data_IF_473312413884
#
_entry.id   IF_473312413884
#
_cell.length_a   1.000
_cell.length_b   1.000
_cell.length_c   1.000
_cell.angle_alpha   90.00
_cell.angle_beta   90.00
_cell.angle_gamma   90.00
#
_symmetry.space_group_name_H-M   'P 1'
#
loop_
_entity.id
_entity.type
_entity.pdbx_description
1 polymer ?
#
# COMPACT_ATOMS: atom_id res chain seq x y z
N UNK A 1 -1.01 11.97 -5.42
CA UNK A 1 -1.21 13.11 -6.72
C UNK A 1 0.38 13.42 -6.29
N UNK A 2 0.79 13.99 -5.24
CA UNK A 2 2.34 14.22 -5.26
C UNK A 2 3.45 13.10 -6.06
N UNK A 3 2.99 11.96 -5.81
CA UNK A 3 3.87 10.76 -6.08
C UNK A 3 3.37 10.34 -7.39
N UNK A 4 2.42 10.77 -8.26
CA UNK A 4 2.20 10.73 -9.59
C UNK A 4 3.11 11.54 -10.00
N UNK A 5 3.01 13.32 -9.92
CA UNK A 5 3.48 14.14 -10.60
C UNK A 5 5.48 13.86 -10.45
N UNK A 6 5.83 13.62 -9.03
CA UNK A 6 7.28 13.10 -8.82
C UNK A 6 7.69 11.89 -9.87
N UNK A 7 7.05 10.83 -10.54
CA UNK A 7 7.28 9.85 -11.30
C UNK A 7 6.91 10.02 -12.68
N UNK A 8 5.81 11.44 -13.10
CA UNK A 8 5.93 11.74 -14.09
C UNK A 8 7.06 12.81 -14.50
N UNK A 9 7.37 13.55 -13.91
CA UNK A 9 8.89 14.38 -13.73
C UNK A 9 9.71 13.60 -14.31
N UNK A 10 10.13 12.35 -13.15
CA UNK A 10 10.95 11.78 -13.09
C UNK A 10 11.34 11.17 -14.62
N UNK A 11 10.45 10.61 -15.10
CA UNK A 11 10.40 9.60 -16.20
C UNK A 11 10.55 10.69 -17.35
N UNK A 12 9.71 12.15 -17.36
CA UNK A 12 10.31 13.06 -18.47
C UNK A 12 12.20 12.79 -18.23
N UNK A 13 12.30 13.43 -17.21
CA UNK A 13 14.09 13.42 -16.91
C UNK A 13 14.78 12.45 -17.67
N UNK A 14 14.23 11.12 -17.19
CA UNK A 14 15.12 9.40 -17.68
C UNK A 14 14.66 9.81 -19.19
N UNK A 15 13.54 10.08 -19.80
CA UNK A 15 13.77 10.33 -21.43
C UNK A 15 14.61 10.96 -22.14
N UNK A 16 14.49 12.50 -21.23
CA UNK A 16 15.77 13.39 -21.66
C UNK A 16 16.83 13.02 -21.89
N UNK A 17 17.68 12.69 -20.60
CA UNK A 17 18.67 12.05 -20.37
C UNK A 17 19.41 11.27 -20.97
N UNK A 18 18.87 10.44 -22.42
CA UNK A 18 19.22 9.13 -22.52
C UNK A 18 18.90 9.52 -24.14
N UNK A 19 19.60 9.07 -25.10
CA UNK A 19 19.48 8.56 -26.04
C UNK A 19 18.76 8.04 -26.84
N UNK A 20 17.62 8.62 -27.63
CA UNK A 20 17.30 7.23 -28.21
C UNK A 20 16.93 6.17 -28.71
N UNK A 21 18.07 5.80 -28.68
CA UNK A 21 18.71 4.72 -29.50
C UNK A 21 18.90 3.65 -28.14
N UNK A 22 19.25 4.40 -26.48
CA UNK A 22 19.54 3.39 -25.44
C UNK A 22 18.37 3.10 -24.71
N UNK A 23 17.04 3.81 -24.71
CA UNK A 23 15.72 3.17 -23.79
C UNK A 23 15.63 1.88 -24.36
N UNK A 24 15.68 1.33 -23.33
CA UNK A 24 14.88 -0.25 -22.75
C UNK A 24 15.73 -0.89 -23.21
N UNK A 25 17.12 -0.74 -22.88
CA UNK A 25 18.28 -1.56 -23.19
C UNK A 25 18.33 -2.27 -21.79
N UNK A 26 18.04 -1.62 -20.65
CA UNK A 26 18.63 -1.52 -19.31
C UNK A 26 17.04 -1.82 -18.66
N UNK A 27 17.00 -2.78 -17.75
CA UNK A 27 15.83 -3.42 -16.65
C UNK A 27 15.23 -1.98 -15.76
N UNK A 28 16.02 -0.85 -15.82
CA UNK A 28 15.69 0.20 -15.24
C UNK A 28 14.94 0.69 -16.08
N UNK A 29 15.13 1.12 -17.87
CA UNK A 29 14.18 1.59 -18.31
C UNK A 29 13.00 0.81 -18.70
N UNK A 30 13.00 -0.37 -18.47
CA UNK A 30 12.00 -1.32 -18.32
C UNK A 30 10.71 -0.88 -17.32
N UNK A 31 11.33 -1.39 -16.06
CA UNK A 31 10.82 -1.33 -14.61
C UNK A 31 10.20 0.14 -14.39
N UNK A 32 11.10 1.31 -14.90
CA UNK A 32 10.63 2.70 -14.96
C UNK A 32 9.29 3.27 -15.54
N UNK A 33 9.63 2.40 -16.77
CA UNK A 33 8.54 2.79 -17.44
C UNK A 33 7.19 2.08 -16.93
N UNK A 34 7.19 0.88 -16.46
CA UNK A 34 6.33 -0.16 -16.28
C UNK A 34 5.71 0.86 -14.83
N UNK A 35 6.59 1.21 -13.99
CA UNK A 35 5.84 2.04 -12.71
C UNK A 35 5.49 3.49 -13.11
N UNK A 36 5.75 3.92 -13.93
CA UNK A 36 4.49 4.88 -14.22
C UNK A 36 3.28 4.71 -14.85
N UNK A 37 3.43 3.41 -15.84
CA UNK A 37 2.14 3.88 -16.28
C UNK A 37 0.77 2.67 -14.80
N UNK A 38 2.04 1.75 -13.82
CA UNK A 38 1.33 1.27 -12.66
C UNK A 38 0.11 2.60 -12.15
N UNK A 39 1.85 3.82 -12.00
CA UNK A 39 0.90 4.58 -10.97
C UNK A 39 0.14 5.50 -11.90
N UNK A 40 -0.23 6.08 -12.72
CA UNK A 40 -1.00 6.86 -13.73
C UNK A 40 -2.24 6.00 -13.60
N UNK A 41 -2.16 4.69 -13.93
CA UNK A 41 -3.36 4.14 -13.75
C UNK A 41 -4.17 3.73 -12.30
N UNK A 42 -3.75 4.38 -10.91
CA UNK A 42 -3.87 4.21 -10.10
C UNK A 42 -5.21 5.67 -9.79
N UNK A 43 -5.30 6.62 -10.05
CA UNK A 43 -6.20 7.37 -10.37
C UNK A 43 -7.51 7.15 -11.11
N UNK A 44 -7.31 6.91 -12.75
CA UNK A 44 -8.16 5.95 -13.12
C UNK A 44 -8.46 4.98 -12.69
N UNK A 45 -8.55 4.05 -12.23
CA UNK A 45 -8.90 3.23 -11.41
C UNK A 45 -9.94 3.40 -9.89
N UNK A 46 -9.12 4.61 -9.07
CA UNK A 46 -10.19 4.94 -8.37
C UNK A 46 -11.46 5.56 -8.81
N UNK A 47 -11.44 6.19 -10.07
CA UNK A 47 -12.79 6.53 -10.81
C UNK A 47 -13.85 5.62 -10.57
N UNK A 48 -13.54 4.27 -11.43
CA UNK A 48 -13.79 3.31 -11.88
C UNK A 48 -14.52 2.48 -10.62
N UNK A 49 -14.61 2.80 -9.60
CA UNK A 49 -14.37 1.81 -8.27
C UNK A 49 -15.78 1.88 -8.44
N UNK A 50 -16.45 0.39 -8.40
CA UNK A 50 -18.01 -0.50 -8.50
C UNK A 50 -18.41 0.30 -6.95
N UNK A 51 -19.93 0.67 -7.36
CA UNK A 51 -21.19 1.48 -5.90
C UNK A 51 -20.98 0.36 -5.18
N UNK A 52 -21.26 0.27 -3.78
CA UNK A 52 -21.71 -0.91 -2.91
C UNK A 52 -23.13 -1.41 -3.40
N UNK A 53 -23.34 -2.59 -3.79
CA UNK A 53 -24.90 -3.22 -3.49
C UNK A 53 -26.05 -3.03 -2.55
N UNK A 54 -27.18 -3.12 -2.62
CA UNK A 54 -27.74 -3.59 -1.23
C UNK A 54 -27.70 -4.52 -0.97
N UNK A 55 -27.43 -5.69 -1.57
CA UNK A 55 -27.44 -6.77 -1.12
C UNK A 55 -25.81 -7.25 -0.21
N UNK A 56 -24.95 -6.00 0.01
CA UNK A 56 -23.72 -5.83 0.44
C UNK A 56 -22.75 -7.14 -0.26
N UNK A 57 -23.03 -7.75 -1.06
CA UNK A 57 -21.75 -8.47 -1.82
C UNK A 57 -21.68 -7.97 -3.00
N UNK A 58 -20.41 -7.36 -3.90
CA UNK A 58 -20.43 -7.54 -5.18
C UNK A 58 -18.89 -8.01 -5.54
N UNK A 59 -18.98 -8.91 -6.49
CA UNK A 59 -17.90 -9.04 -6.91
C UNK A 59 -16.60 -8.64 -7.81
N UNK A 60 -17.50 -7.10 -8.25
CA UNK A 60 -16.68 -6.31 -9.15
C UNK A 60 -15.83 -5.39 -8.19
N UNK A 61 -16.53 -4.91 -6.91
CA UNK A 61 -16.17 -4.42 -5.71
C UNK A 61 -15.00 -5.20 -5.30
N UNK A 62 -15.16 -6.15 -5.03
CA UNK A 62 -14.07 -7.15 -4.46
C UNK A 62 -13.11 -7.43 -5.26
N UNK A 63 -13.01 -7.58 -6.77
CA UNK A 63 -11.88 -8.06 -7.22
C UNK A 63 -11.00 -6.44 -7.46
N UNK A 64 -11.88 -5.46 -7.67
CA UNK A 64 -10.83 -4.16 -7.81
C UNK A 64 -10.58 -3.71 -6.31
N UNK A 65 -11.35 -3.88 -5.23
CA UNK A 65 -10.51 -4.07 -4.58
C UNK A 65 -8.99 -4.83 -3.80
N UNK A 66 -9.07 -5.96 -4.61
CA UNK A 66 -7.89 -7.06 -4.21
C UNK A 66 -6.73 -5.93 -5.11
N UNK A 67 -7.26 -5.79 -6.74
CA UNK A 67 -6.60 -5.45 -7.66
C UNK A 67 -5.99 -4.03 -7.19
N UNK A 68 -6.99 -3.41 -6.76
CA UNK A 68 -6.27 -1.56 -6.50
C UNK A 68 -5.26 -1.65 -5.28
N UNK A 69 -5.42 -2.83 -4.41
CA UNK A 69 -4.34 -3.11 -3.08
C UNK A 69 -3.43 -3.29 -3.31
N UNK A 70 -3.16 -4.61 -4.00
CA UNK A 70 -2.17 -5.39 -4.82
C UNK A 70 -1.16 -4.81 -5.85
N UNK A 71 -1.81 -4.20 -6.63
CA UNK A 71 -1.04 -3.10 -7.27
C UNK A 71 -0.17 -2.10 -6.89
N UNK A 72 -0.98 -1.49 -5.73
CA UNK A 72 -0.52 -0.30 -4.99
C UNK A 72 0.88 -0.80 -4.64
N UNK A 73 0.72 -2.23 -4.01
CA UNK A 73 2.08 -2.55 -3.35
C UNK A 73 3.28 -2.81 -3.92
N UNK A 74 2.37 -3.31 -5.31
CA UNK A 74 3.97 -3.83 -6.49
C UNK A 74 4.62 -2.66 -6.86
N UNK A 75 4.00 -1.84 -6.87
CA UNK A 75 4.28 0.05 -7.10
C UNK A 75 5.70 0.07 -6.44
N UNK A 76 5.17 0.27 -5.10
CA UNK A 76 6.27 0.26 -4.19
C UNK A 76 7.17 -0.46 -3.85
N UNK A 77 7.07 -2.14 -4.16
CA UNK A 77 7.94 -2.57 -4.33
C UNK A 77 9.26 -2.72 -5.75
N UNK A 78 8.86 -2.53 -6.91
CA UNK A 78 8.85 -2.30 -8.32
C UNK A 78 9.90 -0.87 -7.90
N UNK A 79 9.46 -0.01 -7.35
CA UNK A 79 9.80 1.30 -7.14
C UNK A 79 11.67 1.18 -6.59
N UNK A 80 11.31 0.40 -5.28
CA UNK A 80 12.94 0.57 -4.48
C UNK A 80 13.57 -0.19 -5.08
N UNK A 81 12.95 -1.21 -6.14
CA UNK A 81 14.04 -1.98 -7.51
C UNK A 81 14.40 -1.46 -8.41
N UNK A 82 13.21 -0.37 -8.96
CA UNK A 82 13.86 1.01 -9.95
C UNK A 82 14.88 1.49 -9.76
N UNK A 83 15.21 1.91 -8.33
CA UNK A 83 16.03 2.76 -8.10
C UNK A 83 16.98 2.37 -7.62
N UNK A 84 17.63 1.56 -6.93
CA UNK A 84 18.60 0.36 -6.77
C UNK A 84 19.45 -0.03 -8.62
N UNK A 85 18.24 -0.38 -9.34
CA UNK A 85 18.89 -0.44 -10.64
C UNK A 85 19.39 0.90 -11.09
N UNK A 86 18.97 1.75 -11.22
CA UNK A 86 19.09 3.73 -11.55
C UNK A 86 20.07 3.76 -10.87
N UNK A 87 20.81 3.38 -9.86
CA UNK A 87 21.82 3.78 -8.78
C UNK A 87 22.96 2.76 -9.58
N UNK A 88 22.92 1.61 -9.76
CA UNK A 88 24.01 0.43 -9.97
C UNK A 88 23.87 0.79 -11.57
N UNK A 89 22.99 1.42 -12.36
CA UNK A 89 23.44 2.40 -13.66
C UNK A 89 24.00 3.26 -13.93
N UNK A 90 24.42 4.28 -12.85
CA UNK A 90 24.69 5.15 -12.62
C UNK A 90 25.79 5.15 -12.49
N UNK A 91 27.12 4.00 -11.58
CA UNK A 91 27.60 3.88 -11.26
C UNK A 91 27.97 4.79 -10.31
N UNK A 92 26.38 4.55 -9.38
CA UNK A 92 26.59 6.12 -7.78
C UNK A 92 27.66 5.80 -7.09
N UNK A 93 28.31 6.90 -6.25
CA UNK A 93 29.22 6.86 -5.01
C UNK A 93 28.55 6.36 -4.21
N UNK A 94 29.54 5.37 -3.73
CA UNK A 94 29.44 4.80 -1.82
C UNK A 94 28.68 5.67 -1.07
N UNK A 95 28.98 6.82 -0.77
CA UNK A 95 27.95 7.71 -0.33
C UNK A 95 26.13 7.51 -0.61
N UNK A 96 26.07 7.64 -1.61
CA UNK A 96 24.39 7.62 -2.29
C UNK A 96 23.96 6.41 -2.19
N UNK A 97 24.72 4.96 -2.01
CA UNK A 97 24.76 4.13 -1.68
C UNK A 97 23.80 3.55 -0.24
N UNK A 98 25.02 4.40 0.76
CA UNK A 98 24.84 4.28 1.84
C UNK A 98 23.49 4.67 2.41
N UNK A 99 23.25 6.36 2.11
CA UNK A 99 22.04 6.64 2.01
C UNK A 99 20.94 6.10 1.56
N UNK A 100 20.68 5.61 0.81
CA UNK A 100 19.55 4.72 -0.30
C UNK A 100 19.27 3.50 0.47
N UNK A 101 20.36 2.56 0.80
CA UNK A 101 20.11 1.34 2.10
C UNK A 101 19.63 2.13 3.79
N UNK A 102 20.30 3.09 3.98
CA UNK A 102 19.79 3.65 4.99
C UNK A 102 18.49 4.43 4.91
N UNK A 103 18.14 4.82 4.13
CA UNK A 103 16.36 5.27 3.73
C UNK A 103 15.94 4.12 4.01
N UNK A 104 15.70 2.73 2.69
CA UNK A 104 15.21 1.72 2.76
C UNK A 104 15.16 0.58 4.07
N UNK A 105 16.53 0.75 4.69
CA UNK A 105 16.16 -0.09 6.32
C UNK A 105 15.35 1.27 7.29
N UNK A 106 15.39 1.83 7.42
CA UNK A 106 14.39 3.03 7.76
C UNK A 106 12.88 2.73 7.56
N UNK A 107 12.62 2.50 6.64
CA UNK A 107 11.00 2.47 5.87
C UNK A 107 10.76 0.79 6.53
N UNK A 108 11.83 0.08 6.54
CA UNK A 108 11.47 -1.60 6.93
C UNK A 108 11.19 -1.48 7.79
N UNK A 109 11.72 -0.95 8.90
CA UNK A 109 12.20 -0.82 10.30
C UNK A 109 10.44 0.18 10.81
N UNK A 110 9.78 1.33 10.27
CA UNK A 110 9.03 1.49 10.67
C UNK A 110 7.69 0.35 10.00
N UNK A 111 7.97 -0.16 8.62
CA UNK A 111 6.82 -0.76 8.60
C UNK A 111 6.90 -2.29 9.58
N UNK A 112 7.58 -2.89 9.96
CA UNK A 112 8.05 -3.85 11.39
C UNK A 112 7.57 -3.25 12.48
N UNK A 113 7.73 -2.15 12.68
CA UNK A 113 7.07 -1.64 14.12
C UNK A 113 5.59 -1.40 14.15
N UNK A 114 5.08 -0.89 12.71
CA UNK A 114 3.66 -0.86 12.67
C UNK A 114 3.24 -2.21 12.56
N UNK A 115 3.48 -3.16 11.97
CA UNK A 115 2.88 -4.79 11.75
C UNK A 115 2.83 -5.09 13.07
N UNK A 116 4.00 -5.19 13.99
CA UNK A 116 4.19 -5.25 15.86
C UNK A 116 3.03 -4.67 16.33
N UNK A 117 2.79 -3.33 16.67
CA UNK A 117 2.29 -2.50 16.92
C UNK A 117 0.55 -2.82 16.74
N UNK A 118 0.37 -2.73 15.18
CA UNK A 118 -1.06 -3.42 14.91
C UNK A 118 -2.01 -4.49 15.52
N UNK A 119 -0.92 -5.25 15.47
CA UNK A 119 -1.42 -7.14 15.72
C UNK A 119 -2.06 -7.04 16.96
N UNK A 120 -1.58 -6.61 18.18
CA UNK A 120 -2.41 -6.63 19.57
C UNK A 120 -3.25 -5.64 19.22
N UNK A 121 -3.72 -4.56 19.12
CA UNK A 121 -4.52 -3.65 18.86
C UNK A 121 -6.15 -4.00 18.32
N UNK A 122 -5.58 -4.69 16.96
CA UNK A 122 -6.63 -5.76 16.09
C UNK A 122 -7.26 -6.98 16.79
N UNK A 123 -6.16 -7.45 17.45
CA UNK A 123 -7.33 -9.04 18.56
C UNK A 123 -7.52 -8.47 19.95
N UNK A 124 -7.21 -6.99 20.15
CA UNK A 124 -8.05 -6.32 21.30
C UNK A 124 -9.35 -6.00 20.69
N UNK A 125 -9.40 -5.33 19.13
CA UNK A 125 -10.75 -4.67 18.75
C UNK A 125 -11.46 -6.07 18.49
N UNK A 126 -11.14 -6.68 18.01
CA UNK A 126 -11.79 -8.43 17.43
C UNK A 126 -12.69 -8.95 19.15
N UNK A 127 -11.61 -8.92 19.79
CA UNK A 127 -12.43 -9.03 21.35
C UNK A 127 -13.16 -8.31 22.29
N UNK A 128 -13.70 -7.38 21.85
CA UNK A 128 -14.43 -6.39 22.24
C UNK A 128 -15.39 -6.40 21.68
N UNK A 129 -15.32 -6.53 19.74
CA UNK A 129 -16.27 -7.08 19.37
C UNK A 129 -17.08 -8.14 19.31
N UNK A 130 -16.64 -9.52 19.71
CA UNK A 130 -17.52 -10.37 19.83
C UNK A 130 -17.78 -10.25 21.54
N UNK A 131 -17.62 -9.56 22.73
CA UNK A 131 -18.45 -9.64 23.31
C UNK A 131 -19.84 -9.07 23.36
N UNK A 132 -20.87 -10.58 23.95
CA UNK A 132 -22.19 -9.88 23.31
C UNK A 132 -22.45 -9.48 24.14
N UNK A 133 -23.52 -8.32 23.27
CA UNK A 133 -24.64 -7.52 24.20
C UNK A 133 -24.87 -8.19 25.13
N UNK A 134 -25.08 -7.70 26.18
CA UNK A 134 -25.75 -7.61 27.42
C UNK A 134 -27.19 -6.78 27.38
N UNK A 135 -28.23 -7.06 27.40
CA UNK A 135 -29.63 -6.48 27.76
C UNK A 135 -29.89 -6.04 28.93
N UNK A 136 -29.83 -5.18 29.76
CA UNK A 136 -29.68 -5.22 30.66
C UNK A 136 -31.52 -5.26 31.19
N UNK A 137 -32.29 -6.21 31.86
CA UNK A 137 -33.79 -6.82 31.60
C UNK A 137 -34.56 -5.32 32.46
N UNK A 138 -33.75 -5.19 33.54
CA UNK A 138 -34.09 -3.73 34.60
C UNK A 138 -34.15 -2.48 33.91
N UNK A 139 -33.63 -1.80 32.66
CA UNK A 139 -33.45 -0.52 32.10
C UNK A 139 -33.08 -1.29 30.75
N UNK A 140 -34.12 -0.79 30.00
CA UNK A 140 -34.03 -1.19 28.58
C UNK A 140 -32.93 0.01 28.03
N UNK A 141 -32.92 0.67 27.88
CA UNK A 141 -32.35 1.87 27.87
C UNK A 141 -30.83 2.03 28.43
N UNK A 142 -30.32 1.15 28.86
CA UNK A 142 -28.45 0.78 29.78
C UNK A 142 -28.00 -0.72 28.73
N UNK A 143 -27.58 -0.36 27.49
CA UNK A 143 -26.71 -1.15 27.30
C UNK A 143 -25.07 -1.19 27.97
N UNK A 144 -25.05 -2.33 28.42
CA UNK A 144 -23.17 -2.91 29.27
C UNK A 144 -23.11 -3.83 28.08
N UNK A 145 -21.70 -3.94 28.17
CA UNK A 145 -20.10 -4.74 27.54
C UNK A 145 -20.51 -6.09 28.63
N UNK A 146 -20.91 -6.64 29.02
CA UNK A 146 -20.22 -7.88 30.35
C UNK A 146 -20.31 -9.18 29.61
N UNK A 147 -19.79 -9.97 30.61
CA UNK A 147 -19.86 -11.34 30.11
C UNK A 147 -21.03 -12.22 30.56
N UNK A 148 -21.81 -12.63 29.69
CA UNK A 148 -23.05 -13.92 30.08
C UNK A 148 -22.57 -14.91 31.53
N UNK A 149 -22.94 -14.28 32.90
CA UNK A 149 -22.79 -15.27 33.82
C UNK A 149 -23.70 -16.24 33.57
N UNK A 150 -23.40 -17.43 33.06
CA UNK A 150 -24.19 -18.46 33.16
C UNK A 150 -23.62 -19.02 34.03
N UNK A 151 -24.50 -18.78 35.16
CA UNK A 151 -24.72 -19.44 36.47
C UNK A 151 -25.83 -20.58 36.36
N UNK A 152 -25.37 -21.50 35.94
CA UNK A 152 -26.46 -23.04 36.05
C UNK A 152 -27.23 -23.06 37.65
#
# INVERSE_FOLDING_TARGET
VLGAILILAGTICGIISVPSHEHFKFVHSIFGYLLFVMVVQQPFNAMLRPQPTEQGFNCGRAFWEVWHKWSGRLVLLCGIINITLGLFLAVAPSLVWILWLAYVGLWVVIFIVAEVVKRPFEKELRRRARKPMVYDTTNPYRISRGQVNTAF
#
